data_IF_752943221882
#
_entry.id   IF_752943221882
#
_cell.length_a   1.000
_cell.length_b   1.000
_cell.length_c   1.000
_cell.angle_alpha   90.00
_cell.angle_beta   90.00
_cell.angle_gamma   90.00
#
_symmetry.space_group_name_H-M   'P 1'
#
loop_
_entity.id
_entity.type
_entity.pdbx_description
1 polymer ?
#
# COMPACT_ATOMS: atom_id res chain seq x y z
N UNK A 1 -10.62 -34.36 1.54
CA UNK A 1 -9.71 -34.30 0.70
C UNK A 1 -8.06 -33.18 1.69
N UNK A 2 -8.08 -33.55 2.84
CA UNK A 2 -6.68 -32.64 3.18
C UNK A 2 -5.86 -32.78 2.46
N UNK A 3 -4.39 -31.06 1.92
CA UNK A 3 -3.57 -31.42 1.68
C UNK A 3 -2.79 -30.21 2.11
N UNK A 4 -1.39 -30.57 2.59
CA UNK A 4 -0.75 -30.04 3.53
C UNK A 4 -0.50 -28.68 3.03
N UNK A 5 -0.95 -27.67 4.13
CA UNK A 5 -0.24 -26.35 3.79
C UNK A 5 1.27 -26.48 4.09
N UNK A 6 1.60 -26.25 2.85
CA UNK A 6 3.62 -25.92 3.27
C UNK A 6 4.16 -24.28 2.84
N UNK A 7 3.98 -23.49 4.11
CA UNK A 7 3.83 -22.57 3.87
C UNK A 7 5.83 -22.25 3.94
N UNK A 8 6.17 -21.82 2.21
CA UNK A 8 7.51 -21.78 1.79
C UNK A 8 7.67 -20.17 2.60
N UNK A 9 8.25 -20.03 3.79
CA UNK A 9 8.64 -18.72 3.78
C UNK A 9 9.79 -18.57 3.23
N UNK A 10 9.55 -17.51 2.12
CA UNK A 10 11.00 -17.44 1.14
C UNK A 10 11.55 -16.05 1.68
N UNK A 11 12.52 -16.28 2.95
CA UNK A 11 13.14 -15.23 3.60
C UNK A 11 14.56 -14.29 2.44
N UNK A 12 14.07 -13.19 2.19
CA UNK A 12 14.92 -12.45 0.67
C UNK A 12 16.13 -11.79 1.78
N UNK A 13 17.06 -12.52 1.94
CA UNK A 13 18.07 -11.54 2.68
C UNK A 13 19.05 -11.18 1.98
N UNK A 14 18.63 -10.08 1.25
CA UNK A 14 20.01 -9.44 0.30
C UNK A 14 21.22 -9.22 1.27
N UNK A 15 22.07 -9.72 0.98
CA UNK A 15 23.15 -9.48 2.08
C UNK A 15 24.19 -8.84 0.57
N UNK A 16 24.33 -7.63 0.82
CA UNK A 16 25.26 -6.42 -0.29
C UNK A 16 26.62 -6.82 0.15
N UNK A 17 27.52 -7.80 -0.66
CA UNK A 17 28.85 -8.45 -0.30
C UNK A 17 29.76 -7.16 -0.99
N UNK A 18 30.21 -5.70 -0.57
CA UNK A 18 31.33 -5.72 -1.21
C UNK A 18 32.32 -5.99 -1.39
N UNK A 19 32.53 -6.23 -2.76
CA UNK A 19 34.32 -7.11 -3.29
C UNK A 19 35.32 -5.66 -3.21
N UNK A 20 36.10 -6.48 -2.37
CA UNK A 20 37.42 -5.62 -2.72
C UNK A 20 38.27 -6.59 -2.64
N UNK A 21 39.26 -6.58 -4.04
CA UNK A 21 40.38 -7.13 -3.99
C UNK A 21 41.30 -7.58 -3.71
N UNK A 22 41.89 -8.96 -3.33
CA UNK A 22 43.28 -9.25 -3.69
C UNK A 22 43.68 -10.70 -3.36
N UNK A 23 44.23 -11.52 -4.24
CA UNK A 23 45.19 -11.75 -4.56
C UNK A 23 45.86 -13.00 -3.52
N UNK A 24 45.92 -14.60 -4.31
CA UNK A 24 45.89 -16.09 -4.47
C UNK A 24 47.55 -16.38 -4.32
N UNK A 25 48.03 -17.52 -3.91
CA UNK A 25 47.30 -18.94 -3.99
C UNK A 25 48.17 -19.85 -3.04
N UNK A 26 47.43 -20.95 -2.49
CA UNK A 26 48.29 -22.20 -2.79
C UNK A 26 47.78 -23.57 -2.48
N UNK A 27 47.72 -24.47 -3.58
CA UNK A 27 48.07 -25.55 -4.15
C UNK A 27 47.91 -26.89 -3.01
N UNK A 28 46.88 -28.07 -3.81
CA UNK A 28 47.01 -28.73 -4.70
C UNK A 28 47.36 -29.96 -3.75
N UNK A 29 46.27 -30.98 -4.00
CA UNK A 29 47.25 -32.23 -3.58
C UNK A 29 46.04 -33.14 -4.40
N UNK A 30 46.39 -34.50 -5.03
CA UNK A 30 45.66 -34.97 -5.71
C UNK A 30 44.62 -36.14 -5.70
N UNK A 31 43.38 -36.50 -5.83
CA UNK A 31 42.62 -37.85 -5.78
C UNK A 31 43.14 -39.25 -6.80
N UNK A 32 43.45 -40.25 -6.56
CA UNK A 32 43.07 -41.38 -6.76
C UNK A 32 42.73 -42.12 -6.02
N UNK A 33 41.29 -43.38 -6.61
CA UNK A 33 41.60 -44.59 -6.58
C UNK A 33 41.07 -45.49 -4.80
N UNK A 34 40.40 -46.33 -4.59
CA UNK A 34 39.67 -47.10 -4.92
C UNK A 34 39.34 -48.51 -4.48
N UNK A 35 38.02 -49.01 -4.14
CA UNK A 35 37.86 -49.89 -3.29
C UNK A 35 36.63 -50.17 -2.53
N UNK A 36 36.05 -51.33 -3.24
CA UNK A 36 34.77 -51.37 -2.63
C UNK A 36 34.55 -52.09 -1.03
N UNK A 37 33.81 -51.88 -0.42
CA UNK A 37 33.54 -52.82 0.84
C UNK A 37 31.33 -52.76 0.99
N UNK A 38 31.30 -54.13 0.52
CA UNK A 38 29.96 -54.36 0.49
C UNK A 38 29.29 -54.41 2.43
N UNK A 39 28.44 -53.34 2.46
CA UNK A 39 27.72 -53.49 4.12
C UNK A 39 26.20 -53.73 3.78
N UNK A 40 25.96 -54.79 4.26
CA UNK A 40 24.42 -55.45 4.35
C UNK A 40 23.45 -54.36 5.19
N UNK A 41 22.17 -54.36 4.20
CA UNK A 41 20.73 -54.18 4.86
C UNK A 41 20.47 -54.81 5.90
N UNK A 42 19.99 -53.34 6.83
CA UNK A 42 18.83 -54.28 8.15
C UNK A 42 18.02 -53.41 7.89
N UNK A 43 16.53 -54.05 7.42
CA UNK A 43 15.39 -53.22 7.22
C UNK A 43 15.00 -52.46 8.85
N UNK A 44 15.08 -51.71 9.26
CA UNK A 44 14.52 -51.44 10.70
C UNK A 44 12.93 -50.90 10.05
N UNK A 45 12.03 -52.00 10.74
CA UNK A 45 10.12 -51.27 10.52
C UNK A 45 10.06 -49.62 11.50
N UNK A 46 10.52 -49.06 11.13
CA UNK A 46 9.55 -47.69 12.20
C UNK A 46 8.39 -48.06 11.61
N UNK A 47 7.48 -48.58 13.27
CA UNK A 47 6.44 -48.06 13.41
C UNK A 47 6.26 -46.22 13.27
N UNK A 48 5.87 -46.15 12.19
CA UNK A 48 5.15 -44.32 11.94
C UNK A 48 4.16 -43.87 12.96
N UNK A 49 4.20 -43.70 14.02
CA UNK A 49 3.43 -43.10 14.79
C UNK A 49 3.19 -42.01 14.38
N UNK A 50 2.17 -41.47 13.66
CA UNK A 50 1.40 -40.07 12.90
C UNK A 50 1.31 -39.26 14.31
N UNK A 51 1.80 -38.09 14.68
CA UNK A 51 1.83 -37.55 16.03
C UNK A 51 0.60 -36.36 15.40
N UNK A 52 -0.49 -36.55 16.25
CA UNK A 52 -1.32 -36.11 15.80
C UNK A 52 -1.62 -34.80 16.41
N UNK A 53 -1.23 -33.94 14.92
CA UNK A 53 -1.52 -32.29 14.42
C UNK A 53 -2.69 -31.76 15.22
N UNK A 54 -2.66 -31.40 16.47
CA UNK A 54 -4.05 -30.78 16.83
C UNK A 54 -3.69 -29.42 15.99
N UNK A 55 -4.54 -29.14 15.34
CA UNK A 55 -5.11 -27.85 14.80
C UNK A 55 -5.45 -27.30 15.76
N UNK A 56 -4.10 -26.01 16.24
CA UNK A 56 -4.72 -24.56 16.89
C UNK A 56 -5.61 -23.88 16.33
N UNK A 57 -7.32 -23.61 16.40
CA UNK A 57 -8.00 -23.01 16.26
C UNK A 57 -7.30 -21.47 15.73
N UNK A 58 -7.69 -20.78 14.55
CA UNK A 58 -6.95 -19.39 14.97
C UNK A 58 -7.99 -18.69 15.15
N UNK A 59 -7.40 -17.56 16.49
CA UNK A 59 -8.12 -16.58 17.25
C UNK A 59 -7.74 -15.10 16.60
N UNK A 60 -8.54 -14.52 16.10
CA UNK A 60 -8.39 -13.48 15.53
C UNK A 60 -7.74 -12.11 16.77
N UNK A 61 -6.77 -11.80 16.90
CA UNK A 61 -5.89 -10.92 17.92
C UNK A 61 -7.37 -9.39 17.80
N UNK A 62 -6.92 -9.19 19.33
CA UNK A 62 -7.68 -8.18 19.68
C UNK A 62 -7.19 -6.79 19.30
N UNK A 63 -8.02 -5.58 18.16
CA UNK A 63 -7.69 -4.39 17.98
C UNK A 63 -6.46 -3.56 19.00
N UNK A 64 -5.43 -3.26 19.09
CA UNK A 64 -4.64 -2.28 19.52
C UNK A 64 -5.64 -0.97 20.24
N UNK A 65 -5.43 -0.75 21.73
CA UNK A 65 -6.00 0.49 21.76
C UNK A 65 -5.00 1.28 21.65
N UNK A 66 -5.45 2.43 20.68
CA UNK A 66 -4.72 3.60 20.26
C UNK A 66 -4.23 4.63 21.24
N UNK A 67 -3.17 5.07 21.65
CA UNK A 67 -3.01 6.03 22.10
C UNK A 67 -2.41 7.31 21.38
N UNK A 68 -3.67 8.51 21.66
CA UNK A 68 -3.31 10.26 20.94
C UNK A 68 -2.90 10.89 21.97
N UNK A 69 -1.34 10.93 21.23
CA UNK A 69 -1.18 12.45 22.14
C UNK A 69 -2.26 14.01 22.02
N UNK A 70 -2.01 14.79 22.57
CA UNK A 70 -2.75 15.94 22.34
C UNK A 70 -2.90 16.56 21.39
N UNK A 71 -1.53 16.65 20.45
CA UNK A 71 -1.17 17.16 19.05
C UNK A 71 -1.37 16.46 18.01
N UNK A 72 -1.79 14.90 18.04
CA UNK A 72 -2.07 13.84 16.98
C UNK A 72 -3.19 14.32 16.15
N UNK A 73 -3.04 14.47 15.00
CA UNK A 73 -4.16 13.78 13.83
C UNK A 73 -4.61 12.88 14.05
N UNK A 74 -5.73 12.68 14.89
CA UNK A 74 -6.79 11.54 14.75
C UNK A 74 -8.21 11.29 13.84
N UNK A 75 -8.16 12.59 12.88
CA UNK A 75 -9.29 12.61 11.78
C UNK A 75 -10.78 12.24 12.67
N UNK A 76 -10.73 13.01 13.76
CA UNK A 76 -12.19 12.72 14.56
C UNK A 76 -12.97 14.11 13.69
N UNK A 77 -12.48 14.94 13.45
CA UNK A 77 -13.29 16.07 12.73
C UNK A 77 -13.52 15.92 11.19
N UNK A 78 -13.83 14.66 10.79
CA UNK A 78 -13.13 14.71 9.43
C UNK A 78 -12.70 15.18 8.27
N UNK A 79 -11.68 15.92 8.54
CA UNK A 79 -11.01 16.51 8.23
C UNK A 79 -9.52 16.05 7.25
N UNK A 80 -9.12 15.50 6.30
CA UNK A 80 -8.03 15.53 5.47
C UNK A 80 -6.41 15.67 6.10
N UNK A 81 -7.27 17.22 6.74
CA UNK A 81 -5.53 17.81 6.65
C UNK A 81 -4.78 18.32 5.16
N UNK A 82 -4.09 17.83 5.40
CA UNK A 82 -2.95 18.19 4.06
C UNK A 82 -3.44 17.00 3.42
N UNK A 83 -3.71 15.98 3.34
CA UNK A 83 -3.64 14.50 2.83
C UNK A 83 -3.92 14.55 1.61
N UNK A 84 -3.07 13.86 0.74
CA UNK A 84 -2.96 14.08 -1.17
C UNK A 84 -2.74 13.15 -1.43
N UNK A 85 -3.07 12.49 -2.57
CA UNK A 85 -2.09 11.42 -3.31
C UNK A 85 -1.32 12.14 -4.53
N UNK A 86 -0.34 11.31 -4.42
CA UNK A 86 0.98 11.86 -5.49
C UNK A 86 0.90 10.91 -6.71
N UNK A 87 0.38 11.39 -7.58
CA UNK A 87 0.78 10.47 -9.10
C UNK A 87 0.86 11.18 -9.99
N UNK A 88 0.54 11.97 -10.44
CA UNK A 88 0.82 13.59 -11.34
C UNK A 88 2.33 12.95 -12.30
N UNK A 89 3.72 12.55 -11.72
CA UNK A 89 4.69 12.49 -12.41
C UNK A 89 4.83 10.87 -12.32
N UNK A 90 3.86 10.49 -12.90
CA UNK A 90 3.98 8.76 -12.92
C UNK A 90 4.27 7.83 -14.24
N UNK A 91 6.17 8.53 -13.94
CA UNK A 91 7.28 8.33 -15.33
C UNK A 91 7.46 7.04 -15.14
N UNK A 92 7.43 5.75 -14.34
CA UNK A 92 7.57 4.31 -14.12
C UNK A 92 5.94 3.39 -14.72
N UNK A 93 5.30 4.59 -14.49
CA UNK A 93 3.92 3.63 -14.21
C UNK A 93 3.51 2.90 -13.34
N UNK A 94 4.26 3.43 -12.45
CA UNK A 94 4.32 2.16 -10.74
C UNK A 94 3.00 2.97 -10.24
N UNK A 95 3.25 4.80 -9.49
CA UNK A 95 2.13 4.76 -8.58
C UNK A 95 0.70 4.99 -9.30
N UNK A 96 -0.07 4.85 -8.10
CA UNK A 96 -1.07 4.60 -7.90
C UNK A 96 -2.38 5.74 -7.65
N UNK A 97 -3.86 6.08 -8.83
CA UNK A 97 -4.65 6.53 -8.28
C UNK A 97 -4.87 6.14 -6.68
N UNK A 98 -5.15 6.98 -5.87
CA UNK A 98 -6.14 6.77 -4.82
C UNK A 98 -7.36 7.37 -4.39
N UNK A 99 -8.30 6.88 -3.52
CA UNK A 99 -9.28 7.57 -3.12
C UNK A 99 -8.87 7.85 -1.66
N UNK A 100 -9.48 9.11 -1.03
CA UNK A 100 -8.81 9.43 0.10
C UNK A 100 -10.06 9.98 1.07
N UNK A 101 -10.52 9.13 2.20
CA UNK A 101 -11.92 9.39 3.16
C UNK A 101 -11.59 9.41 4.44
N UNK A 102 -12.29 10.30 5.31
CA UNK A 102 -12.54 9.72 6.60
C UNK A 102 -13.15 8.80 6.89
N UNK A 103 -12.78 7.21 7.50
CA UNK A 103 -13.75 6.35 7.47
C UNK A 103 -13.16 5.83 9.32
N UNK A 104 -14.61 5.58 9.40
CA UNK A 104 -15.02 4.75 10.70
C UNK A 104 -14.18 3.30 10.85
N UNK A 105 -13.31 3.09 11.62
CA UNK A 105 -12.67 1.60 11.67
C UNK A 105 -12.04 1.23 13.15
N UNK A 106 -12.55 0.12 13.26
CA UNK A 106 -12.50 -0.43 14.67
C UNK A 106 -12.67 0.56 15.81
N UNK A 107 -13.66 1.36 15.76
CA UNK A 107 -13.84 2.51 16.28
C UNK A 107 -13.57 3.95 16.62
N UNK A 108 -12.44 4.00 15.82
CA UNK A 108 -12.01 5.24 15.68
C UNK A 108 -11.94 5.88 14.23
N UNK A 109 -11.77 7.27 14.39
CA UNK A 109 -12.06 7.23 12.87
C UNK A 109 -10.66 7.81 12.16
N UNK A 110 -10.22 7.11 10.87
CA UNK A 110 -8.57 6.92 10.14
C UNK A 110 -8.98 7.90 8.99
N UNK A 111 -7.79 7.78 8.75
CA UNK A 111 -7.65 8.68 7.23
C UNK A 111 -7.95 6.96 5.82
N UNK A 112 -8.28 6.80 5.32
CA UNK A 112 -8.84 5.66 4.66
C UNK A 112 -7.92 5.87 3.16
N UNK A 113 -7.02 4.94 2.94
CA UNK A 113 -6.58 4.89 1.77
C UNK A 113 -6.55 3.92 0.78
N UNK A 114 -7.47 4.23 -0.32
CA UNK A 114 -8.21 2.89 -1.38
C UNK A 114 -6.99 2.86 -1.76
N UNK A 115 -6.92 2.06 -2.72
CA UNK A 115 -5.61 1.79 -4.02
C UNK A 115 -6.53 1.57 -4.71
N UNK A 116 -6.29 1.95 -6.11
CA UNK A 116 -7.32 2.02 -6.83
C UNK A 116 -6.80 0.80 -8.07
N UNK A 117 -5.70 1.28 -8.91
CA UNK A 117 -4.97 1.14 -9.75
C UNK A 117 -4.21 -0.64 -9.77
N UNK A 118 -4.93 -1.51 -9.98
CA UNK A 118 -4.12 -3.05 -10.42
C UNK A 118 -3.52 -2.84 -11.65
N UNK A 119 -2.45 -3.47 -11.70
CA UNK A 119 -1.16 -3.81 -12.79
C UNK A 119 -1.22 -5.18 -13.07
N UNK A 120 -2.26 -5.69 -13.70
CA UNK A 120 -2.71 -6.73 -14.33
C UNK A 120 -1.64 -7.60 -14.85
N UNK A 121 -0.72 -7.06 -15.68
CA UNK A 121 0.87 -7.66 -16.39
C UNK A 121 1.55 -7.99 -14.69
N UNK A 122 1.52 -7.10 -13.59
CA UNK A 122 2.24 -7.69 -12.39
C UNK A 122 1.40 -8.70 -11.81
N UNK A 123 0.16 -8.77 -11.65
CA UNK A 123 -0.86 -9.32 -11.59
C UNK A 123 -0.30 -8.43 -9.35
N UNK A 124 -0.06 -7.32 -9.25
CA UNK A 124 -0.18 -6.88 -8.16
C UNK A 124 -1.21 -5.19 -8.36
N UNK A 125 -1.54 -4.20 -7.39
CA UNK A 125 -1.99 -2.89 -7.08
C UNK A 125 -0.47 -2.08 -7.07
N UNK A 126 -0.52 -0.91 -8.16
CA UNK A 126 0.27 -0.05 -7.85
C UNK A 126 0.63 0.67 -6.86
N UNK A 127 1.42 1.07 -6.55
CA UNK A 127 2.49 2.00 -5.25
C UNK A 127 1.53 3.32 -5.00
N UNK A 128 0.42 2.95 -3.59
CA UNK A 128 0.34 4.25 -3.33
C UNK A 128 1.23 5.57 -2.90
N UNK A 129 1.46 6.50 -2.96
CA UNK A 129 1.78 7.38 -2.61
C UNK A 129 1.31 9.01 -1.62
N UNK A 130 0.95 8.54 -0.58
CA UNK A 130 0.29 9.54 -0.23
C UNK A 130 0.86 10.80 0.91
N UNK A 131 1.00 11.79 0.54
CA UNK A 131 1.42 13.11 0.67
C UNK A 131 1.16 13.99 2.10
N UNK A 132 1.83 14.64 3.09
CA UNK A 132 1.36 15.18 3.65
C UNK A 132 2.07 16.93 3.73
N UNK A 133 1.72 17.80 3.39
CA UNK A 133 2.43 19.38 3.50
C UNK A 133 2.64 19.72 4.79
N UNK A 134 4.06 19.38 5.32
CA UNK A 134 4.66 19.84 6.35
C UNK A 134 4.79 21.00 7.00
N UNK A 135 4.73 21.79 5.94
CA UNK A 135 4.94 23.32 5.87
C UNK A 135 3.84 23.92 6.19
N UNK A 136 2.59 23.46 6.10
CA UNK A 136 0.88 23.72 6.09
C UNK A 136 0.53 23.08 8.00
N UNK A 137 1.09 21.97 8.06
CA UNK A 137 0.64 21.30 9.10
C UNK A 137 1.37 21.89 10.41
N UNK A 138 2.80 22.10 9.97
CA UNK A 138 3.25 22.52 11.53
C UNK A 138 3.53 23.91 11.60
N UNK A 139 4.01 24.18 10.29
CA UNK A 139 4.09 25.71 10.13
C UNK A 139 5.00 26.28 9.43
N UNK A 140 5.70 26.45 8.63
CA UNK A 140 6.80 27.09 7.57
C UNK A 140 8.06 27.41 9.38
N UNK A 141 7.40 28.45 10.29
CA UNK A 141 8.53 28.56 10.95
C UNK A 141 8.87 27.75 11.99
N UNK A 142 7.97 26.57 12.05
CA UNK A 142 8.68 25.66 13.10
C UNK A 142 8.91 24.22 12.76
N UNK A 143 9.12 23.75 10.75
CA UNK A 143 9.74 22.87 10.76
C UNK A 143 10.93 22.39 11.08
N UNK A 144 11.77 23.00 11.48
CA UNK A 144 13.38 22.56 11.97
C UNK A 144 13.10 22.31 12.88
N UNK A 145 11.67 22.43 14.22
CA UNK A 145 11.65 21.62 15.43
C UNK A 145 11.18 20.29 15.19
N UNK A 146 10.53 20.11 13.81
CA UNK A 146 10.19 18.30 13.55
C UNK A 146 11.64 17.84 13.80
N UNK A 147 11.81 16.70 14.82
CA UNK A 147 13.15 15.52 15.15
C UNK A 147 12.73 14.35 14.50
N UNK A 148 11.21 14.04 15.03
CA UNK A 148 10.74 12.93 14.38
C UNK A 148 9.22 13.04 15.03
N UNK A 149 8.81 11.38 14.05
CA UNK A 149 7.26 11.35 13.79
C UNK A 149 6.59 10.05 14.47
N UNK A 150 5.42 9.96 14.76
CA UNK A 150 4.94 8.38 15.25
C UNK A 150 3.54 8.31 14.44
N UNK A 151 3.03 7.57 13.79
CA UNK A 151 1.65 6.92 13.21
C UNK A 151 1.07 5.40 13.26
N UNK A 152 0.07 5.56 13.65
CA UNK A 152 -0.36 3.93 13.64
C UNK A 152 -1.12 3.70 12.43
N UNK A 153 -1.19 2.69 11.50
CA UNK A 153 -0.98 2.30 10.14
C UNK A 153 -1.88 0.93 10.52
N UNK A 154 -3.10 0.58 10.01
CA UNK A 154 -3.96 -0.61 9.72
C UNK A 154 -4.16 -1.22 7.99
N UNK A 155 -4.07 -2.07 8.06
CA UNK A 155 -4.27 -2.72 6.57
C UNK A 155 -5.15 -3.65 6.67
N UNK A 156 -6.50 -3.79 5.86
CA UNK A 156 -7.42 -3.89 6.21
C UNK A 156 -7.65 -4.76 4.36
N UNK A 157 -8.09 -5.77 4.67
CA UNK A 157 -8.38 -6.44 3.38
C UNK A 157 -10.22 -6.01 3.00
N UNK A 158 -9.94 -6.20 1.64
CA UNK A 158 -11.29 -5.55 1.10
C UNK A 158 -11.86 -6.58 -0.06
N UNK A 159 -10.75 -7.04 -0.93
CA UNK A 159 -11.04 -8.23 -2.00
C UNK A 159 -9.76 -9.67 -1.57
N UNK A 160 -10.30 -10.49 -2.21
CA UNK A 160 -9.78 -11.83 -2.13
C UNK A 160 -8.32 -11.83 -2.65
N UNK A 161 -7.29 -12.56 -1.66
CA UNK A 161 -6.21 -12.50 -2.34
C UNK A 161 -6.26 -14.22 -2.80
N UNK A 162 -6.01 -14.55 -4.06
CA UNK A 162 -5.59 -15.87 -4.54
C UNK A 162 -4.78 -16.68 -4.31
N UNK A 163 -4.47 -17.73 -3.26
CA UNK A 163 -3.20 -18.53 -3.57
C UNK A 163 -2.70 -19.53 -4.35
N UNK A 164 -1.59 -20.09 -4.33
CA UNK A 164 -1.02 -20.52 -5.16
C UNK A 164 -1.92 -21.89 -5.56
N UNK A 165 -2.40 -22.45 -4.49
CA UNK A 165 -3.45 -23.42 -4.47
C UNK A 165 -5.10 -23.15 -4.95
N UNK A 166 -4.57 -21.95 -5.10
CA UNK A 166 -6.57 -21.54 -5.73
C UNK A 166 -7.13 -21.36 -4.69
N UNK A 167 -7.16 -21.53 -3.70
CA UNK A 167 -7.83 -20.76 -2.01
C UNK A 167 -8.04 -19.31 -2.23
N UNK A 168 -9.44 -19.09 -1.83
CA UNK A 168 -9.41 -17.51 -1.69
C UNK A 168 -9.41 -17.27 -0.35
N UNK A 169 -8.72 -16.48 -0.09
CA UNK A 169 -8.67 -16.28 1.68
C UNK A 169 -8.93 -14.34 1.57
N UNK A 170 -9.76 -14.26 2.28
CA UNK A 170 -9.97 -12.83 2.74
C UNK A 170 -8.84 -11.89 3.69
N UNK A 171 -8.11 -11.72 2.98
CA UNK A 171 -6.91 -11.30 4.01
C UNK A 171 -6.13 -9.64 3.64
N UNK A 172 -5.58 -9.54 4.26
CA UNK A 172 -4.80 -7.67 3.54
C UNK A 172 -3.80 -8.45 2.51
N UNK A 173 -2.86 -9.80 3.07
CA UNK A 173 -1.70 -9.44 2.52
C UNK A 173 -0.70 -9.11 3.37
N UNK A 174 0.70 -8.54 2.11
CA UNK A 174 1.78 -7.63 2.14
C UNK A 174 1.22 -6.32 3.24
N UNK A 175 2.32 -5.75 4.04
CA UNK A 175 2.01 -4.35 4.07
C UNK A 175 3.68 -4.12 4.36
N UNK A 176 4.14 -3.87 3.34
CA UNK A 176 5.15 -3.07 3.02
C UNK A 176 5.99 -1.35 2.31
N UNK A 177 6.72 -0.86 3.22
CA UNK A 177 6.78 -0.05 2.40
C UNK A 177 8.03 1.61 3.24
N UNK A 178 7.86 2.63 3.36
CA UNK A 178 8.65 4.09 3.62
C UNK A 178 7.69 4.58 3.92
N UNK A 179 8.45 5.73 4.24
CA UNK A 179 7.95 6.96 4.79
C UNK A 179 9.05 7.35 4.10
N UNK A 180 9.13 8.86 3.48
CA UNK A 180 10.25 9.62 3.09
C UNK A 180 9.81 11.27 3.09
N UNK A 181 10.64 12.03 3.15
CA UNK A 181 10.51 13.57 2.98
C UNK A 181 11.13 13.92 2.28
N UNK A 182 10.65 15.45 1.63
CA UNK A 182 11.38 16.40 0.84
C UNK A 182 11.74 17.49 2.17
N UNK A 183 13.04 17.48 2.36
CA UNK A 183 13.53 18.33 3.02
C UNK A 183 14.88 18.99 2.47
N UNK A 184 15.61 20.06 3.23
CA UNK A 184 16.92 21.02 3.11
C UNK A 184 16.09 22.43 2.59
N UNK A 185 16.70 23.10 2.37
CA UNK A 185 16.63 24.57 2.21
C UNK A 185 15.81 25.21 0.93
N UNK A 186 15.42 24.00 0.05
CA UNK A 186 14.34 24.38 -0.98
C UNK A 186 14.41 23.13 -1.55
N UNK A 187 13.54 21.89 -0.74
CA UNK A 187 12.27 20.85 -0.56
C UNK A 187 12.88 19.90 -1.28
N UNK A 188 14.56 19.83 -2.23
CA UNK A 188 14.55 19.14 -3.33
C UNK A 188 15.12 17.68 -2.64
N UNK A 189 15.99 17.75 -0.71
CA UNK A 189 16.50 16.70 -0.74
C UNK A 189 15.58 15.70 -0.53
N UNK A 190 15.71 14.60 -1.08
CA UNK A 190 14.80 13.13 -0.63
C UNK A 190 15.30 12.76 0.28
N UNK A 191 14.82 12.47 1.51
CA UNK A 191 14.89 12.07 2.96
C UNK A 191 14.56 10.86 3.76
N UNK A 192 14.91 9.45 3.84
CA UNK A 192 13.94 8.11 3.87
C UNK A 192 14.55 8.96 5.78
N UNK A 193 13.49 8.83 6.82
CA UNK A 193 13.89 9.17 7.90
C UNK A 193 14.21 7.44 8.94
N UNK A 194 15.36 7.43 9.78
CA UNK A 194 15.38 6.58 10.47
C UNK A 194 14.66 6.03 11.27
N UNK A 195 14.55 4.66 11.77
CA UNK A 195 13.29 3.24 12.62
C UNK A 195 12.69 2.77 11.79
N UNK A 196 11.50 2.25 12.31
CA UNK A 196 10.82 1.73 11.66
C UNK A 196 10.46 2.26 10.32
N UNK A 197 10.26 3.45 10.66
CA UNK A 197 9.69 4.53 9.01
C UNK A 197 10.45 4.09 8.08
N UNK A 198 12.15 3.83 8.19
CA UNK A 198 12.91 3.92 7.10
C UNK A 198 12.48 2.44 6.40
N UNK A 199 12.16 1.64 6.44
CA UNK A 199 11.49 0.09 5.98
C UNK A 199 10.54 -0.10 6.48
N UNK A 200 9.23 -0.55 6.82
CA UNK A 200 8.33 -1.49 7.36
C UNK A 200 7.80 -2.81 6.52
N UNK A 201 7.40 -3.41 7.18
CA UNK A 201 7.09 -4.84 6.33
C UNK A 201 6.63 -5.81 7.49
N UNK A 202 5.58 -6.08 7.25
CA UNK A 202 4.70 -7.06 8.07
C UNK A 202 3.72 -7.77 7.25
N UNK A 203 3.30 -9.11 7.09
CA UNK A 203 2.05 -9.55 6.66
C UNK A 203 0.99 -10.77 7.37
N UNK A 204 -0.34 -10.43 6.80
CA UNK A 204 -0.99 -10.95 7.73
C UNK A 204 -2.04 -12.01 6.28
N UNK A 205 -1.97 -12.82 6.80
CA UNK A 205 -2.65 -14.14 5.83
C UNK A 205 -3.48 -15.25 6.57
N UNK A 206 -4.06 -14.85 7.88
CA UNK A 206 -5.03 -15.43 8.65
C UNK A 206 -6.24 -15.11 9.31
N UNK A 207 -5.99 -13.62 9.38
CA UNK A 207 -7.55 -12.59 9.52
C UNK A 207 -7.33 -11.47 8.34
N UNK A 208 -8.31 -10.55 8.87
CA UNK A 208 -8.63 -9.58 7.60
C UNK A 208 -7.82 -8.21 7.70
N UNK A 209 -7.25 -8.40 9.03
CA UNK A 209 -6.69 -6.51 8.82
C UNK A 209 -5.17 -6.98 9.65
N UNK A 210 -3.94 -6.09 9.68
CA UNK A 210 -2.95 -5.96 10.12
C UNK A 210 -2.72 -4.73 10.57
N UNK A 211 -2.05 -4.22 12.15
CA UNK A 211 -2.05 -3.06 12.51
C UNK A 211 -0.29 -3.00 13.22
N UNK A 212 0.20 -1.80 13.08
CA UNK A 212 1.58 -1.50 13.18
C UNK A 212 1.42 0.08 13.73
N UNK A 213 2.15 0.23 14.88
CA UNK A 213 2.78 1.66 14.68
C UNK A 213 4.38 1.87 14.66
N UNK A 214 4.31 2.65 13.37
CA UNK A 214 5.56 3.50 12.56
C UNK A 214 5.93 4.77 13.36
N UNK A 215 7.73 4.62 14.04
CA UNK A 215 7.86 5.71 14.12
C UNK A 215 9.07 6.15 13.61
N UNK A 216 9.71 6.93 12.91
CA UNK A 216 10.33 7.69 12.09
C UNK A 216 11.63 9.48 12.78
N UNK A 217 13.00 8.89 12.69
CA UNK A 217 13.54 10.35 13.15
C UNK A 217 14.15 10.84 11.68
N UNK A 218 14.37 12.12 11.63
CA UNK A 218 15.05 12.78 11.21
C UNK A 218 16.82 13.07 11.71
N UNK A 219 17.63 11.91 11.51
CA UNK A 219 18.56 12.29 12.22
C UNK A 219 19.98 12.94 11.55
N UNK A 220 20.21 12.90 10.10
CA UNK A 220 21.25 13.46 9.56
C UNK A 220 20.57 14.85 8.21
N UNK A 221 19.75 15.31 7.79
CA UNK A 221 19.22 16.20 7.24
C UNK A 221 17.35 16.23 7.63
N UNK A 222 17.03 17.44 8.08
CA UNK A 222 15.65 17.66 8.57
C UNK A 222 15.25 18.79 7.54
N UNK A 223 13.97 19.14 8.26
CA UNK A 223 12.99 20.27 7.66
C UNK A 223 14.11 21.80 8.41
N UNK A 224 13.80 22.84 7.20
CA UNK A 224 14.38 24.06 7.43
C UNK A 224 13.17 25.49 7.31
N UNK A 225 13.49 25.92 8.67
CA UNK A 225 12.45 27.04 8.57
C UNK A 225 12.20 28.45 7.45
N UNK A 226 10.96 28.16 7.26
CA UNK A 226 10.55 29.12 6.23
C UNK A 226 10.21 28.39 4.92
N UNK A 227 11.08 27.66 4.79
CA UNK A 227 10.25 26.54 3.46
C UNK A 227 8.68 26.62 3.09
N UNK A 228 8.60 26.81 2.13
CA UNK A 228 7.59 26.02 1.28
C UNK A 228 7.90 24.87 0.63
N UNK A 229 6.71 23.73 0.43
CA UNK A 229 6.75 22.90 -0.77
C UNK A 229 7.98 21.05 0.57
N UNK A 230 7.41 21.17 2.28
CA UNK A 230 8.14 20.12 3.06
C UNK A 230 7.11 19.35 2.81
N UNK A 231 7.71 18.10 2.84
CA UNK A 231 6.51 16.90 3.03
C UNK A 231 6.86 15.47 3.55
N UNK A 232 5.82 14.69 4.24
CA UNK A 232 6.11 13.38 4.62
C UNK A 232 5.12 13.07 3.70
N UNK A 233 5.88 11.62 2.84
CA UNK A 233 5.11 10.78 2.30
C UNK A 233 5.39 9.50 2.84
N UNK A 234 3.83 8.87 2.78
CA UNK A 234 3.19 7.40 3.05
C UNK A 234 3.75 6.73 1.91
N UNK A 235 4.33 5.97 1.58
CA UNK A 235 4.43 4.60 0.35
C UNK A 235 4.59 3.55 0.39
N UNK A 236 3.56 2.79 0.11
CA UNK A 236 3.36 1.15 0.01
C UNK A 236 3.37 0.22 -1.19
N UNK A 237 4.10 -0.95 -1.37
CA UNK A 237 4.50 -1.61 -2.23
C UNK A 237 3.99 -3.06 -1.67
N UNK A 238 4.30 -4.22 -3.09
CA UNK A 238 4.07 -5.75 -3.14
C UNK A 238 2.56 -5.80 -2.76
N UNK A 239 1.64 -5.31 -3.04
CA UNK A 239 0.30 -5.44 -2.69
C UNK A 239 0.06 -6.54 -4.05
N UNK A 240 -0.83 -7.37 -3.50
CA UNK A 240 -1.12 -8.86 -4.31
C UNK A 240 -2.43 -8.86 -4.51
N UNK A 241 -3.51 -7.66 -3.68
CA UNK A 241 -4.82 -8.30 -3.34
C UNK A 241 -5.39 -6.89 -2.83
N UNK A 242 -6.45 -6.30 -3.25
CA UNK A 242 -6.98 -5.53 -2.77
C UNK A 242 -7.04 -4.88 -1.08
N UNK A 243 -6.69 -4.24 -0.76
CA UNK A 243 -6.36 -4.12 0.78
C UNK A 243 -6.14 -2.71 0.70
N UNK A 244 -7.19 -1.87 1.68
CA UNK A 244 -7.57 -0.53 2.01
C UNK A 244 -6.08 -0.43 3.00
N UNK A 245 -5.59 0.73 3.41
CA UNK A 245 -4.14 1.35 4.30
C UNK A 245 -5.67 2.40 5.18
N UNK A 246 -5.40 2.49 6.38
CA UNK A 246 -5.64 3.36 7.63
C UNK A 246 -4.72 4.06 7.87
N UNK A 247 -4.42 5.21 8.52
CA UNK A 247 -3.74 5.58 8.99
C UNK A 247 -4.11 6.72 10.35
N UNK A 248 -3.96 6.52 11.29
CA UNK A 248 -4.30 7.15 13.07
C UNK A 248 -3.06 7.94 13.57
N UNK A 249 -3.15 8.79 14.37
CA UNK A 249 -2.51 9.47 15.29
C UNK A 249 -1.45 9.99 14.71
N UNK A 250 -0.89 10.29 13.61
CA UNK A 250 0.13 10.99 13.29
C UNK A 250 0.51 12.28 14.03
N UNK A 251 1.42 12.77 14.76
CA UNK A 251 2.06 12.97 15.64
C UNK A 251 3.63 13.74 15.19
N UNK A 252 4.03 14.72 15.44
CA UNK A 252 5.20 15.06 15.42
C UNK A 252 6.03 16.01 16.56
N UNK A 253 7.39 15.10 16.78
CA UNK A 253 7.95 15.96 18.02
C UNK A 253 9.22 16.22 17.40
N UNK A 254 9.63 17.44 18.71
CA UNK A 254 10.71 18.01 18.80
C UNK A 254 12.06 17.36 19.13
N UNK A 255 13.33 17.93 19.54
CA UNK A 255 14.62 17.17 19.96
C UNK A 255 14.07 16.38 21.60
N UNK A 256 13.39 17.39 22.58
CA UNK A 256 13.69 16.47 23.58
C UNK A 256 12.20 15.84 23.28
N UNK A 257 11.41 15.26 22.08
CA UNK A 257 10.42 14.06 22.29
C UNK A 257 9.25 15.06 22.66
N UNK A 258 8.85 15.99 22.66
CA UNK A 258 7.69 16.56 23.20
C UNK A 258 7.23 16.53 21.96
N UNK A 259 5.54 16.45 21.74
CA UNK A 259 5.21 16.72 20.19
C UNK A 259 4.88 17.90 20.31
N UNK A 260 4.74 18.50 18.92
CA UNK A 260 4.40 20.13 18.74
C UNK A 260 3.10 20.23 17.95
N UNK A 261 2.32 21.15 18.36
CA UNK A 261 0.89 21.40 18.06
C UNK A 261 1.10 21.77 16.74
N UNK A 262 -0.03 21.92 15.94
CA UNK A 262 -0.11 21.91 14.85
C UNK A 262 -0.50 23.52 14.61
N UNK A 263 -0.37 23.76 13.61
CA UNK A 263 -0.68 25.17 13.21
C UNK A 263 -1.55 25.14 12.22
N UNK A 264 -2.15 24.17 11.48
CA UNK A 264 -3.17 24.03 10.22
C UNK A 264 -4.40 24.97 10.93
N UNK A 265 -4.81 25.28 9.65
CA UNK A 265 -6.10 26.13 9.80
C UNK A 265 -6.72 25.17 8.59
N UNK A 266 -8.25 24.37 9.24
CA UNK A 266 -9.04 23.55 8.48
C UNK A 266 -9.38 24.22 7.21
N UNK A 267 -8.94 23.44 5.93
CA UNK A 267 -9.13 24.05 4.49
C UNK A 267 -10.12 23.38 4.56
N UNK A 268 -10.60 23.88 3.01
CA UNK A 268 -12.02 23.48 2.01
C UNK A 268 -11.32 21.72 1.49
N UNK A 269 -10.85 21.11 2.02
CA UNK A 269 -10.52 20.25 1.29
C UNK A 269 -11.64 18.81 2.33
N UNK A 270 -12.68 18.93 1.60
CA UNK A 270 -13.73 17.78 2.17
C UNK A 270 -13.65 16.36 1.29
N UNK A 271 -13.23 15.44 2.47
CA UNK A 271 -13.23 14.00 1.79
C UNK A 271 -14.67 14.25 1.61
N UNK A 272 -14.86 13.04 0.57
CA UNK A 272 -15.83 12.58 -0.02
C UNK A 272 -16.96 11.86 0.65
N UNK A 273 -17.92 12.21 1.26
CA UNK A 273 -18.81 11.47 1.86
C UNK A 273 -19.58 10.19 1.32
N UNK A 274 -19.12 9.25 1.74
CA UNK A 274 -20.18 8.23 1.43
C UNK A 274 -21.26 7.82 2.13
N UNK A 275 -22.52 8.84 1.18
CA UNK A 275 -24.09 8.48 1.50
C UNK A 275 -24.27 6.86 1.20
N UNK A 276 -24.00 5.68 2.25
CA UNK A 276 -24.58 4.62 2.21
C UNK A 276 -25.74 4.73 1.42
N UNK A 277 -26.44 4.13 0.40
CA UNK A 277 -27.99 3.67 -0.02
C UNK A 277 -27.97 2.90 -0.66
N UNK A 278 -28.23 1.92 -0.05
CA UNK A 278 -28.12 0.52 -0.25
C UNK A 278 -29.78 0.11 -1.08
N UNK A 279 -29.28 -0.11 -2.35
CA UNK A 279 -29.73 -1.09 -3.89
C UNK A 279 -30.59 -2.28 -3.53
N UNK A 280 -31.64 -1.76 -2.96
CA UNK A 280 -32.97 -2.52 -3.10
C UNK A 280 -33.31 -2.88 -4.72
N UNK A 281 -33.43 -4.09 -5.55
CA UNK A 281 -33.50 -4.49 -6.54
C UNK A 281 -35.29 -3.81 -7.47
N UNK A 282 -34.58 -3.20 -8.62
CA UNK A 282 -35.54 -2.98 -9.54
C UNK A 282 -36.35 -4.58 -10.06
N UNK A 283 -37.87 -4.42 -9.88
CA UNK A 283 -38.60 -5.10 -10.57
C UNK A 283 -39.16 -4.82 -11.83
N UNK A 284 -39.13 -5.77 -12.67
CA UNK A 284 -39.38 -5.86 -13.96
C UNK A 284 -40.86 -5.35 -14.20
N UNK A 285 -40.75 -4.91 -15.73
CA UNK A 285 -42.03 -5.05 -16.74
C UNK A 285 -42.62 -3.99 -16.75
N UNK A 286 -43.58 -3.93 -17.79
CA UNK A 286 -43.24 -4.14 -19.66
C UNK A 286 -43.50 -2.95 -20.08
N UNK A 287 -42.99 -3.62 -21.52
CA UNK A 287 -43.08 -2.41 -22.85
C UNK A 287 -44.37 -2.72 -23.55
N UNK A 288 -44.84 -2.26 -23.83
CA UNK A 288 -46.04 -2.19 -24.57
C UNK A 288 -45.95 -1.33 -26.13
N UNK A 289 -46.20 -1.93 -26.98
CA UNK A 289 -45.80 -1.16 -28.38
C UNK A 289 -47.31 -0.84 -28.48
N UNK A 290 -46.88 0.33 -29.55
CA UNK A 290 -47.79 0.50 -30.62
C UNK A 290 -47.27 0.90 -32.03
N UNK A 291 -48.01 0.08 -33.03
CA UNK A 291 -47.37 0.69 -34.60
C UNK A 291 -48.12 1.54 -35.35
N UNK A 292 -48.01 2.09 -36.48
CA UNK A 292 -48.60 2.04 -37.95
C UNK A 292 -48.75 3.87 -37.37
N UNK A 293 -48.85 4.35 -38.75
CA UNK A 293 -48.35 4.06 -40.13
C UNK A 293 -48.79 5.52 -41.03
N UNK A 294 -48.60 5.25 -42.47
CA UNK A 294 -48.63 5.89 -44.02
C UNK A 294 -48.22 7.60 -43.51
N UNK A 295 -47.80 8.36 -44.60
CA UNK A 295 -47.81 7.62 -46.30
C UNK A 295 -47.24 8.06 -47.24
N UNK A 296 -46.42 7.43 -48.38
CA UNK A 296 -46.16 7.63 -49.63
C UNK A 296 -46.05 9.15 -50.47
N UNK A 297 -44.76 9.56 -50.87
CA UNK A 297 -44.74 9.53 -52.27
C UNK A 297 -43.51 10.64 -52.98
N UNK A 298 -43.17 9.90 -54.13
CA UNK A 298 -42.69 10.54 -55.40
C UNK A 298 -41.47 11.57 -55.61
N UNK A 299 -40.90 10.64 -56.51
CA UNK A 299 -39.62 10.97 -57.56
C UNK A 299 -39.87 12.01 -58.09
N UNK A 300 -38.57 13.10 -58.53
CA UNK A 300 -38.42 13.30 -59.99
C UNK A 300 -36.79 14.05 -60.02
N UNK A 301 -36.54 14.06 -60.91
CA UNK A 301 -35.06 14.78 -61.90
C UNK A 301 -34.74 15.96 -61.52
N UNK A 302 -33.12 16.55 -61.99
CA UNK A 302 -32.96 17.88 -62.86
C UNK A 302 -31.21 17.52 -62.52
N UNK A 303 -30.05 17.18 -62.76
CA UNK A 303 -29.97 17.77 -63.91
C UNK A 303 -28.65 18.84 -63.50
N UNK A 304 -27.35 19.01 -63.13
CA UNK A 304 -25.93 19.54 -63.72
C UNK A 304 -25.14 19.23 -64.01
N UNK A 305 -24.99 19.26 -65.32
CA UNK A 305 -23.68 19.13 -66.54
C UNK A 305 -22.65 20.42 -66.53
N UNK A 306 -21.11 20.51 -66.81
CA UNK A 306 -20.66 21.89 -67.34
C UNK A 306 -19.87 22.38 -66.01
N UNK A 307 -19.20 23.26 -66.11
CA UNK A 307 -18.41 23.32 -66.92
C UNK A 307 -16.60 23.60 -66.13
N UNK A 308 -15.71 23.18 -66.71
CA UNK A 308 -14.48 23.81 -66.90
C UNK A 308 -13.28 24.88 -65.91
N UNK A 309 -12.00 24.39 -65.23
CA UNK A 309 -11.00 24.88 -66.45
C UNK A 309 -9.63 26.01 -65.60
N UNK A 310 -8.46 25.29 -65.93
CA UNK A 310 -7.46 26.05 -65.90
C UNK A 310 -6.97 26.72 -64.05
N UNK A 311 -5.96 26.56 -63.99
CA UNK A 311 -4.73 26.14 -64.24
C UNK A 311 -3.76 25.31 -63.63
#
# INVERSE_FOLDING_TARGET
MNKKIVLILTAFLCVSALSSCSTTPSANDQGQSGGAEVTTEAAVTEESSDPEVTEEEYVEPDYPELVSDENSITFDDGDLYTAHCMNEKNFENDESDCRLSVADFKGTKQLRIEVLDFDVEKGKYKTPKIVFDMDELVGSENLSKVKSFSCDITQAAVGDFKGDDGEMLHVPGNLMGTFGSNVGEDCSDWYVPTGSASEYATAEWQCSWVHMRVEGKWLLKGFVDGTTDSTLVFMRWSIPNQADVYIDNLTFYDEDGKSIPLVYGKGDTQAETESGEAASPEEESPVTENAENSEEKAETTEETGGENGAE
#
